data_IF_421462271418
#
_entry.id   IF_421462271418
#
_cell.length_a   1.000
_cell.length_b   1.000
_cell.length_c   1.000
_cell.angle_alpha   90.00
_cell.angle_beta   90.00
_cell.angle_gamma   90.00
#
_symmetry.space_group_name_H-M   'P 1'
#
loop_
_entity.id
_entity.type
_entity.pdbx_description
1 polymer ?
#
# COMPACT_ATOMS: atom_id res chain seq x y z
N UNK A 1 5.87 -22.07 -20.49
CA UNK A 1 5.89 -21.54 -21.48
C UNK A 1 7.37 -20.72 -22.42
N UNK A 2 6.70 -20.06 -23.49
CA UNK A 2 7.73 -19.28 -24.13
C UNK A 2 7.63 -17.97 -24.65
N UNK A 3 8.22 -17.18 -24.21
CA UNK A 3 7.96 -15.96 -24.72
C UNK A 3 8.16 -15.53 -26.03
N UNK A 4 7.86 -14.96 -27.34
CA UNK A 4 7.80 -14.86 -28.40
C UNK A 4 9.12 -13.59 -28.58
N UNK A 5 9.07 -12.42 -27.57
CA UNK A 5 10.28 -11.41 -27.96
C UNK A 5 10.56 -11.19 -26.35
N UNK A 6 9.60 -10.77 -25.23
CA UNK A 6 9.70 -10.50 -24.26
C UNK A 6 9.29 -10.44 -22.89
N UNK A 7 9.76 -10.75 -21.68
CA UNK A 7 8.28 -11.13 -20.39
C UNK A 7 8.79 -9.80 -19.95
N UNK A 8 7.80 -9.45 -19.10
CA UNK A 8 7.39 -8.09 -19.01
C UNK A 8 7.14 -8.58 -16.77
N UNK A 9 7.86 -8.14 -16.21
CA UNK A 9 8.01 -8.11 -14.47
C UNK A 9 7.36 -7.00 -13.80
N UNK A 10 6.32 -6.67 -13.32
CA UNK A 10 5.51 -5.82 -12.86
C UNK A 10 4.93 -6.20 -11.63
N UNK A 11 5.36 -6.92 -10.90
CA UNK A 11 4.84 -7.83 -9.64
C UNK A 11 4.76 -6.82 -8.35
N UNK A 12 5.47 -5.70 -8.25
CA UNK A 12 5.59 -4.82 -7.02
C UNK A 12 7.27 -4.90 -6.65
N UNK A 13 7.18 -3.65 -5.90
CA UNK A 13 8.95 -3.89 -5.49
C UNK A 13 9.12 -4.98 -4.90
N UNK A 14 8.66 -5.70 -3.94
CA UNK A 14 8.79 -7.33 -3.40
C UNK A 14 9.15 -8.08 -3.80
N UNK A 15 8.52 -8.31 -4.78
CA UNK A 15 8.15 -9.37 -5.60
C UNK A 15 8.91 -9.38 -6.60
N UNK A 16 9.17 -7.89 -7.61
CA UNK A 16 9.98 -8.29 -8.82
C UNK A 16 11.43 -8.49 -8.23
N UNK A 17 11.61 -7.89 -7.34
CA UNK A 17 13.03 -8.23 -6.86
C UNK A 17 13.48 -9.65 -6.24
N UNK A 18 11.99 -10.04 -6.00
CA UNK A 18 12.51 -11.76 -5.53
C UNK A 18 12.37 -12.66 -6.72
N UNK A 19 11.23 -11.97 -7.71
CA UNK A 19 11.86 -12.99 -8.59
C UNK A 19 12.58 -12.81 -9.76
N UNK A 20 13.57 -11.90 -9.94
CA UNK A 20 14.77 -11.92 -10.63
C UNK A 20 16.05 -12.62 -9.93
N UNK A 21 15.81 -12.67 -8.39
CA UNK A 21 16.77 -13.02 -7.35
C UNK A 21 16.57 -15.09 -7.71
N UNK A 22 15.35 -14.94 -7.87
CA UNK A 22 15.20 -16.76 -8.00
C UNK A 22 15.00 -17.12 -9.24
N UNK A 23 15.16 -16.11 -10.34
CA UNK A 23 15.40 -16.81 -11.92
C UNK A 23 16.81 -16.88 -11.98
N UNK A 24 17.96 -15.96 -11.29
CA UNK A 24 19.16 -16.30 -11.20
C UNK A 24 19.81 -15.12 -11.56
N UNK A 25 19.02 -13.83 -11.54
CA UNK A 25 19.55 -12.34 -11.58
C UNK A 25 19.35 -11.64 -10.22
N UNK A 26 20.54 -11.64 -9.86
CA UNK A 26 20.78 -10.67 -8.89
C UNK A 26 22.50 -10.59 -8.27
N UNK A 27 21.87 -10.13 -6.93
CA UNK A 27 23.56 -10.70 -6.29
C UNK A 27 23.79 -11.93 -6.39
N UNK A 28 24.94 -11.92 -7.14
CA UNK A 28 25.77 -13.50 -7.09
C UNK A 28 26.19 -14.10 -6.06
N UNK A 29 26.60 -13.78 -4.97
CA UNK A 29 26.52 -13.96 -3.99
C UNK A 29 25.78 -14.51 -2.86
N UNK A 30 24.49 -13.62 -2.94
CA UNK A 30 23.13 -14.03 -2.64
C UNK A 30 22.56 -15.41 -3.29
N UNK A 31 22.57 -15.39 -4.62
CA UNK A 31 22.16 -16.47 -5.50
C UNK A 31 22.78 -18.25 -5.50
N UNK A 32 24.19 -17.74 -5.15
CA UNK A 32 25.45 -18.73 -4.71
C UNK A 32 25.07 -19.31 -3.43
N UNK A 33 24.71 -18.63 -2.60
CA UNK A 33 24.42 -19.03 -1.39
C UNK A 33 22.87 -19.87 -0.97
N UNK A 34 21.78 -19.13 -2.18
CA UNK A 34 20.51 -19.84 -2.16
C UNK A 34 20.59 -21.33 -3.30
N UNK A 35 21.78 -21.71 -3.87
CA UNK A 35 21.66 -22.36 -4.83
C UNK A 35 21.27 -22.73 -5.70
N UNK A 36 20.77 -21.25 -5.89
CA UNK A 36 20.52 -20.87 -7.30
C UNK A 36 21.88 -20.69 -8.94
N UNK A 37 21.64 -20.94 -9.63
CA UNK A 37 22.53 -20.80 -10.87
C UNK A 37 23.02 -18.67 -11.02
N UNK A 38 24.11 -18.39 -11.11
CA UNK A 38 23.94 -16.95 -11.58
C UNK A 38 24.28 -17.10 -13.08
N UNK A 39 22.77 -16.42 -13.12
CA UNK A 39 22.80 -16.29 -14.85
C UNK A 39 23.31 -14.91 -15.35
N UNK A 40 22.87 -13.88 -14.00
CA UNK A 40 23.43 -12.27 -14.29
C UNK A 40 23.86 -11.76 -13.31
N UNK A 41 24.99 -11.57 -12.74
CA UNK A 41 25.29 -10.81 -11.51
C UNK A 41 24.90 -9.60 -11.72
N UNK A 42 24.00 -9.10 -10.83
CA UNK A 42 22.94 -7.33 -11.44
C UNK A 42 22.97 -6.96 -9.40
N UNK A 43 23.78 -6.47 -8.64
CA UNK A 43 24.22 -6.39 -7.80
C UNK A 43 23.13 -5.09 -7.39
N UNK A 44 22.36 -4.33 -7.56
CA UNK A 44 21.57 -3.82 -7.54
C UNK A 44 20.34 -3.95 -7.25
N UNK A 45 19.93 -5.19 -7.96
CA UNK A 45 18.30 -6.18 -7.20
C UNK A 45 18.20 -6.45 -5.77
N UNK A 46 16.71 -5.86 -5.44
CA UNK A 46 16.67 -5.75 -4.24
C UNK A 46 16.93 -4.75 -2.74
N UNK A 47 18.04 -4.28 -3.78
CA UNK A 47 18.84 -3.29 -2.98
C UNK A 47 18.21 -1.78 -2.87
N UNK A 48 18.69 -0.68 -2.24
CA UNK A 48 18.19 0.93 -2.28
C UNK A 48 16.66 0.82 -1.54
N UNK A 49 16.11 -0.31 -1.14
CA UNK A 49 14.41 -0.42 -0.59
C UNK A 49 13.89 0.37 0.50
N UNK A 50 13.51 1.11 0.04
CA UNK A 50 12.21 2.76 1.21
C UNK A 50 11.23 2.11 0.84
N UNK A 51 10.68 2.49 2.37
CA UNK A 51 9.13 2.11 2.59
C UNK A 51 9.09 3.12 3.53
N UNK A 52 7.36 3.84 3.52
CA UNK A 52 7.16 4.76 4.78
C UNK A 52 6.55 3.37 5.94
N UNK A 53 7.20 4.31 6.95
CA UNK A 53 6.79 3.69 8.14
C UNK A 53 5.27 4.79 8.51
N UNK A 54 4.07 3.78 8.27
CA UNK A 54 2.72 4.76 9.19
C UNK A 54 2.39 4.66 10.03
N UNK A 55 1.50 5.23 11.10
CA UNK A 55 1.11 5.14 12.15
C UNK A 55 -0.03 5.73 11.83
N UNK A 56 -1.22 5.03 12.45
CA UNK A 56 -2.87 5.24 12.60
C UNK A 56 -3.20 5.37 13.81
N UNK A 57 -4.65 6.26 13.82
CA UNK A 57 -5.51 6.52 14.47
C UNK A 57 -6.79 5.79 14.30
N UNK A 58 -7.31 5.45 14.78
CA UNK A 58 -8.57 4.22 14.98
C UNK A 58 -9.97 5.03 15.92
N UNK A 59 -10.89 5.62 15.15
CA UNK A 59 -11.44 6.09 16.87
C UNK A 59 -12.99 5.52 15.77
N UNK A 60 -13.94 5.38 16.75
CA UNK A 60 -15.13 5.31 16.74
C UNK A 60 -15.86 6.74 16.38
N UNK A 61 -16.93 6.70 15.08
CA UNK A 61 -17.52 8.08 15.16
C UNK A 61 -18.39 8.51 15.57
N UNK A 62 -19.25 9.38 15.96
CA UNK A 62 -20.65 9.83 16.91
C UNK A 62 -21.88 9.28 16.35
N UNK A 63 -22.53 9.25 16.84
CA UNK A 63 -23.93 8.77 16.19
C UNK A 63 -24.49 9.95 15.31
N UNK A 64 -25.10 9.39 14.17
CA UNK A 64 -25.61 10.43 12.97
C UNK A 64 -24.12 10.60 11.94
N UNK A 65 -23.28 10.38 12.22
CA UNK A 65 -21.64 10.67 11.27
C UNK A 65 -22.30 9.32 10.79
N UNK A 66 -22.25 9.38 9.09
CA UNK A 66 -21.83 8.17 8.04
C UNK A 66 -20.86 8.27 7.51
N UNK A 67 -20.84 6.80 7.90
CA UNK A 67 -19.28 6.19 7.55
C UNK A 67 -19.05 4.94 6.40
N UNK A 68 -17.80 4.68 6.02
CA UNK A 68 -17.87 3.53 5.00
C UNK A 68 -18.45 2.31 5.80
N UNK A 69 -18.13 2.43 7.00
CA UNK A 69 -18.13 1.08 7.92
C UNK A 69 -19.95 0.69 7.15
N UNK A 70 -20.88 1.65 7.58
CA UNK A 70 -21.97 1.74 7.29
C UNK A 70 -22.37 1.35 5.85
N UNK A 71 -22.01 2.36 5.14
CA UNK A 71 -22.36 2.65 3.49
C UNK A 71 -21.93 1.38 3.03
N UNK A 72 -21.08 0.09 3.00
CA UNK A 72 -20.48 -1.09 2.86
C UNK A 72 -21.42 -1.96 3.12
N UNK A 73 -22.26 -2.00 3.75
CA UNK A 73 -23.37 -3.20 4.30
C UNK A 73 -25.07 -3.19 4.23
N UNK A 74 -25.28 -4.47 4.23
CA UNK A 74 -26.79 -4.20 3.92
C UNK A 74 -27.11 -3.65 3.03
N UNK A 75 -28.95 -3.28 3.36
CA UNK A 75 -29.66 -2.57 2.32
C UNK A 75 -29.26 -0.87 1.51
N UNK A 76 -27.92 -0.55 2.54
CA UNK A 76 -27.24 0.88 2.36
C UNK A 76 -25.84 0.29 1.05
N UNK A 77 -25.35 -0.64 1.40
CA UNK A 77 -24.08 -1.15 0.03
C UNK A 77 -25.16 -1.57 -1.32
N UNK A 78 -26.62 -2.06 -1.00
CA UNK A 78 -27.54 -2.28 -2.22
C UNK A 78 -27.94 -0.51 -2.78
N UNK A 79 -28.41 -0.05 -2.06
CA UNK A 79 -28.10 1.41 -2.79
C UNK A 79 -27.11 2.16 -3.03
N UNK A 80 -25.81 2.08 -2.65
CA UNK A 80 -24.01 2.30 -3.36
C UNK A 80 -24.42 1.69 -4.48
N UNK A 81 -24.74 0.15 -4.86
CA UNK A 81 -24.25 -0.42 -6.08
C UNK A 81 -25.40 -0.14 -6.99
N UNK A 82 -26.55 0.56 -7.16
CA UNK A 82 -27.61 1.05 -7.99
C UNK A 82 -27.03 2.32 -8.00
N UNK A 83 -26.47 3.42 -7.59
CA UNK A 83 -26.60 4.35 -7.93
C UNK A 83 -25.22 4.84 -8.49
N UNK A 84 -24.38 3.63 -8.32
CA UNK A 84 -22.74 3.73 -9.08
C UNK A 84 -23.50 3.08 -10.96
N UNK A 85 -24.28 2.07 -10.73
CA UNK A 85 -24.91 1.24 -11.96
C UNK A 85 -25.70 2.65 -13.00
N UNK A 86 -26.13 4.04 -11.95
CA UNK A 86 -26.54 4.64 -12.43
C UNK A 86 -26.06 6.06 -12.43
N UNK A 87 -24.23 5.70 -12.74
CA UNK A 87 -23.03 6.96 -12.99
C UNK A 87 -23.33 8.30 -11.71
N UNK A 88 -23.93 7.32 -10.42
CA UNK A 88 -24.16 8.91 -9.57
C UNK A 88 -23.07 8.46 -8.71
N UNK A 89 -22.61 9.59 -7.88
CA UNK A 89 -21.27 9.52 -6.85
C UNK A 89 -21.77 8.34 -5.65
N UNK A 90 -20.71 7.29 -5.72
CA UNK A 90 -20.91 6.31 -4.84
C UNK A 90 -19.70 5.95 -4.28
N UNK A 91 -19.61 5.02 -2.82
CA UNK A 91 -18.54 4.82 -2.28
C UNK A 91 -17.73 3.96 -3.33
N UNK A 92 -18.05 3.19 -4.44
CA UNK A 92 -17.67 2.21 -5.30
C UNK A 92 -16.66 2.64 -6.14
N UNK A 93 -16.99 4.10 -6.68
CA UNK A 93 -16.58 4.75 -7.53
C UNK A 93 -15.29 5.63 -6.58
N UNK A 94 -15.08 5.78 -5.79
CA UNK A 94 -14.28 6.42 -4.38
C UNK A 94 -13.32 5.97 -4.06
N UNK A 95 -11.86 7.08 -3.86
CA UNK A 95 -10.80 6.40 -2.71
C UNK A 95 -11.14 6.36 -1.58
N UNK A 96 -10.71 5.02 -0.55
CA UNK A 96 -11.02 5.02 0.61
C UNK A 96 -10.85 6.58 1.59
N UNK A 97 -9.46 7.13 1.09
CA UNK A 97 -8.72 8.10 1.94
C UNK A 97 -9.45 9.31 1.03
N UNK A 98 -10.21 10.10 1.83
CA UNK A 98 -10.64 10.97 1.31
C UNK A 98 -9.83 13.02 1.27
N UNK A 99 -9.09 12.31 2.31
CA UNK A 99 -8.45 13.85 2.72
C UNK A 99 -6.92 13.18 2.82
N UNK A 100 -6.14 14.13 1.96
CA UNK A 100 -4.68 14.10 2.07
C UNK A 100 -3.96 15.10 2.08
N UNK A 101 -2.95 15.45 3.22
CA UNK A 101 -2.40 16.86 3.57
C UNK A 101 -1.12 16.63 3.32
N UNK A 102 -0.42 17.07 3.09
CA UNK A 102 1.56 17.23 3.22
C UNK A 102 1.32 18.44 3.83
N UNK A 103 2.44 18.05 5.07
CA UNK A 103 3.01 19.09 6.04
C UNK A 103 4.41 19.42 6.40
N UNK A 104 5.12 20.00 6.83
CA UNK A 104 6.30 20.34 7.49
C UNK A 104 6.55 20.15 8.34
N UNK A 105 7.33 19.19 9.14
CA UNK A 105 7.87 18.87 10.46
C UNK A 105 8.11 20.15 11.21
N UNK A 106 8.57 21.05 10.50
CA UNK A 106 8.93 22.29 11.20
C UNK A 106 9.48 23.48 10.07
N UNK A 107 9.56 24.84 10.87
CA UNK A 107 9.72 25.60 9.88
C UNK A 107 11.16 25.90 8.64
N UNK A 108 10.90 25.65 7.73
CA UNK A 108 12.62 26.00 7.23
C UNK A 108 12.71 24.91 6.09
N UNK A 109 11.85 24.16 6.11
CA UNK A 109 12.17 22.53 5.13
C UNK A 109 11.57 23.09 3.88
N UNK A 110 12.02 22.67 2.45
CA UNK A 110 12.11 23.27 1.10
C UNK A 110 10.58 22.82 1.00
N UNK A 111 10.50 21.47 1.31
CA UNK A 111 9.14 20.61 1.20
C UNK A 111 8.53 19.89 2.09
N UNK A 112 7.23 19.57 2.21
CA UNK A 112 6.72 18.55 3.56
C UNK A 112 7.23 17.34 3.06
N UNK A 113 7.69 17.29 4.33
CA UNK A 113 8.28 15.60 4.85
C UNK A 113 7.25 14.97 5.47
N UNK A 114 6.04 15.06 6.20
CA UNK A 114 4.93 14.70 6.43
C UNK A 114 3.65 14.59 5.47
N UNK A 115 3.41 13.17 5.12
CA UNK A 115 2.06 13.17 4.80
C UNK A 115 0.79 12.18 5.66
N UNK A 116 -0.45 12.85 6.01
CA UNK A 116 -1.15 12.38 6.39
C UNK A 116 -2.56 11.96 5.51
N UNK A 117 -3.83 11.15 6.18
CA UNK A 117 -4.69 10.53 5.46
C UNK A 117 -5.62 10.54 6.60
N UNK A 118 -6.93 10.97 5.72
CA UNK A 118 -8.04 10.72 6.68
C UNK A 118 -8.87 9.96 5.91
N UNK A 119 -9.61 8.27 6.27
CA UNK A 119 -10.32 7.81 5.84
C UNK A 119 -12.13 7.86 6.92
N UNK A 120 -12.62 8.14 6.26
CA UNK A 120 -14.17 7.88 7.07
C UNK A 120 -14.86 6.84 7.18
N UNK A 121 -13.79 5.66 7.56
CA UNK A 121 -13.80 4.23 7.85
C UNK A 121 -12.76 3.89 8.40
N UNK A 122 -13.30 2.63 9.38
CA UNK A 122 -12.56 2.22 10.08
C UNK A 122 -12.41 0.71 9.89
N UNK A 123 -10.80 0.38 10.48
CA UNK A 123 -10.55 -1.03 9.85
C UNK A 123 -10.17 -2.36 11.14
N UNK A 124 -10.87 -3.29 10.74
CA UNK A 124 -10.84 -4.16 11.92
C UNK A 124 -8.52 -4.60 12.34
N UNK A 125 -8.76 -4.50 13.61
CA UNK A 125 -7.58 -5.07 13.89
C UNK A 125 -6.53 -6.14 13.20
N UNK A 126 -4.82 -5.64 12.51
CA UNK A 126 -4.21 -6.27 11.77
C UNK A 126 -4.92 -6.63 10.69
N UNK A 127 -5.79 -6.27 9.95
CA UNK A 127 -6.55 -6.56 8.62
C UNK A 127 -6.91 -5.13 8.00
N UNK A 128 -6.27 -4.71 7.03
CA UNK A 128 -6.28 -3.36 5.80
C UNK A 128 -7.72 -3.63 5.39
N UNK A 129 -8.52 -4.77 4.44
CA UNK A 129 -9.35 -4.45 3.79
C UNK A 129 -10.82 -5.12 4.94
N UNK A 130 -10.34 -5.13 5.66
CA UNK A 130 -12.00 -5.56 6.44
C UNK A 130 -12.20 -4.45 7.43
N UNK A 131 -13.35 -3.98 6.88
CA UNK A 131 -13.84 -2.82 8.21
C UNK A 131 -14.32 -3.40 9.24
N UNK A 132 -14.21 -2.56 10.16
CA UNK A 132 -14.81 -2.61 11.42
C UNK A 132 -16.54 -2.72 11.66
N UNK A 133 -17.42 -3.42 12.75
CA UNK A 133 -18.58 -3.49 12.37
C UNK A 133 -19.21 -2.72 13.05
N UNK A 134 -18.25 -1.68 13.14
CA UNK A 134 -19.22 -0.27 13.58
C UNK A 134 -18.59 1.15 13.05
N UNK A 135 -19.55 2.04 13.05
CA UNK A 135 -19.23 3.01 12.33
C UNK A 135 -17.37 3.72 12.60
N UNK A 136 -16.52 3.66 12.14
CA UNK A 136 -15.41 4.41 12.82
C UNK A 136 -14.65 5.46 11.43
N UNK A 137 -13.87 6.04 11.77
CA UNK A 137 -12.35 6.85 11.46
C UNK A 137 -11.26 6.18 11.47
N UNK A 138 -10.86 6.79 10.69
CA UNK A 138 -8.97 6.52 10.70
C UNK A 138 -8.49 8.08 9.98
N UNK A 139 -7.36 8.03 10.68
CA UNK A 139 -6.49 9.04 10.33
C UNK A 139 -5.02 8.54 10.82
N UNK A 140 -4.06 8.49 9.50
CA UNK A 140 -3.01 7.77 8.96
C UNK A 140 -2.02 9.25 8.73
N UNK A 141 -0.73 8.84 9.50
CA UNK A 141 0.62 9.72 9.33
C UNK A 141 1.59 8.74 9.13
N UNK A 142 2.60 9.37 8.12
CA UNK A 142 3.83 8.75 8.02
C UNK A 142 4.99 9.58 7.59
N UNK A 143 5.98 9.53 7.25
CA UNK A 143 7.31 10.07 7.32
C UNK A 143 6.72 10.02 5.62
N UNK A 144 6.88 11.39 4.80
CA UNK A 144 6.65 11.38 3.42
C UNK A 144 7.97 10.64 2.57
N UNK A 145 9.09 10.78 2.85
CA UNK A 145 10.20 10.69 2.39
C UNK A 145 11.73 10.18 3.36
N UNK A 146 11.67 9.03 3.58
CA UNK A 146 12.31 8.06 4.57
C UNK A 146 13.51 8.78 4.23
N UNK A 147 14.67 8.72 4.83
CA UNK A 147 16.21 8.40 4.86
C UNK A 147 16.58 7.28 4.55
N UNK A 148 16.30 6.56 5.53
CA UNK A 148 16.64 4.89 5.79
C UNK A 148 16.20 3.94 4.51
N UNK A 149 17.54 3.00 4.71
CA UNK A 149 17.46 2.70 2.94
C UNK A 149 17.70 0.78 3.52
N UNK A 150 16.91 0.05 2.97
CA UNK A 150 17.42 -1.29 3.34
C UNK A 150 17.45 -1.85 1.58
N UNK A 151 16.72 -3.47 2.03
CA UNK A 151 17.08 -4.39 0.90
C UNK A 151 15.29 -5.49 1.10
N UNK A 152 15.39 -6.25 0.05
CA UNK A 152 14.55 -6.99 -0.32
C UNK A 152 15.17 -8.32 -0.92
N UNK A 153 15.39 -9.20 -0.22
CA UNK A 153 16.53 -10.40 -0.29
C UNK A 153 15.42 -11.65 -0.27
N UNK A 154 15.51 -12.71 -1.38
CA UNK A 154 14.81 -13.96 -1.26
C UNK A 154 15.88 -14.75 -0.06
N UNK A 155 14.90 -15.69 0.28
CA UNK A 155 15.23 -16.87 1.69
C UNK A 155 15.06 -18.18 0.98
N UNK A 156 15.45 -18.97 0.97
CA UNK A 156 15.40 -20.59 0.36
C UNK A 156 14.22 -20.58 -0.01
#
# INVERSE_FOLDING_TARGET
MRARREVIISAGTANTARLLQVSGIGPGWLLQKLGVPVLHDLRGVGENFRDHYATRVVMRAKPGVTTLNELARGVKLAGQVARWAMGRPSILATVPSHVYVFWKSFEGLDQPDLQCVFTPGSYAEGKVYVLDDYPGVTAGAWQHRPESIGWVRAKS
#
